data_IF_238627226370
#
_entry.id   IF_238627226370
#
_cell.length_a   1.000
_cell.length_b   1.000
_cell.length_c   1.000
_cell.angle_alpha   90.00
_cell.angle_beta   90.00
_cell.angle_gamma   90.00
#
_symmetry.space_group_name_H-M   'P 1'
#
loop_
_entity.id
_entity.type
_entity.pdbx_description
1 polymer ?
#
# COMPACT_ATOMS: atom_id res chain seq x y z
N UNK A 1 -15.61 -27.28 26.90
CA UNK A 1 -16.15 -25.89 25.80
C UNK A 1 -16.23 -27.00 24.81
N UNK A 2 -17.46 -26.36 23.77
CA UNK A 2 -18.23 -26.97 22.77
C UNK A 2 -17.02 -26.79 21.95
N UNK A 3 -17.35 -27.70 20.47
CA UNK A 3 -15.78 -27.35 19.47
C UNK A 3 -16.22 -25.86 18.83
N UNK A 4 -17.75 -25.47 18.64
CA UNK A 4 -17.94 -24.41 18.58
C UNK A 4 -17.34 -22.89 19.05
N UNK A 5 -17.14 -23.29 20.35
CA UNK A 5 -16.15 -21.78 20.45
C UNK A 5 -14.90 -21.84 20.88
N UNK A 6 -14.11 -22.92 20.36
CA UNK A 6 -12.81 -23.01 20.11
C UNK A 6 -12.80 -22.59 18.57
N UNK A 7 -13.33 -22.80 17.65
CA UNK A 7 -13.18 -22.07 16.10
C UNK A 7 -13.15 -20.76 16.30
N UNK A 8 -14.07 -20.36 17.27
CA UNK A 8 -13.93 -18.28 17.03
C UNK A 8 -13.24 -18.08 18.15
N UNK A 9 -12.25 -18.94 18.63
CA UNK A 9 -11.02 -18.04 19.62
C UNK A 9 -9.75 -18.10 18.82
N UNK A 10 -9.58 -17.93 17.67
CA UNK A 10 -8.52 -17.76 16.78
C UNK A 10 -7.04 -16.55 17.38
N UNK A 11 -6.12 -17.50 18.33
CA UNK A 11 -5.11 -16.45 18.71
C UNK A 11 -4.61 -15.48 17.92
N UNK A 12 -3.96 -14.45 18.16
CA UNK A 12 -3.73 -13.45 16.99
C UNK A 12 -2.46 -13.28 16.49
N UNK A 13 -1.98 -14.51 16.87
CA UNK A 13 -0.52 -14.83 16.43
C UNK A 13 -0.77 -15.47 15.46
N UNK A 14 -1.82 -16.76 15.49
CA UNK A 14 -1.96 -17.81 14.40
C UNK A 14 -2.72 -16.74 13.42
N UNK A 15 -3.14 -15.81 13.44
CA UNK A 15 -3.67 -15.21 12.43
C UNK A 15 -3.05 -13.90 11.84
N UNK A 16 -1.98 -13.62 12.20
CA UNK A 16 -0.63 -13.38 11.82
C UNK A 16 -0.23 -14.02 10.83
N UNK A 17 0.03 -15.34 11.34
CA UNK A 17 1.38 -16.19 10.40
C UNK A 17 0.51 -16.44 9.40
N UNK A 18 -1.19 -16.88 9.23
CA UNK A 18 -1.85 -17.50 8.56
C UNK A 18 -1.89 -16.70 7.03
N UNK A 19 -1.80 -15.08 7.40
CA UNK A 19 -1.88 -13.65 6.55
C UNK A 19 -0.68 -13.71 6.03
N UNK A 20 0.93 -13.79 6.48
CA UNK A 20 1.93 -13.96 5.92
C UNK A 20 2.31 -14.80 5.06
N UNK A 21 1.74 -15.99 5.33
CA UNK A 21 1.72 -17.30 4.59
C UNK A 21 0.75 -17.09 3.38
N UNK A 22 -0.27 -16.69 3.17
CA UNK A 22 -1.35 -16.55 2.08
C UNK A 22 -0.47 -15.38 1.83
N UNK A 23 0.64 -14.13 1.89
CA UNK A 23 1.16 -13.08 1.27
C UNK A 23 2.22 -13.77 0.61
N UNK A 24 2.70 -14.57 1.02
CA UNK A 24 3.96 -15.15 0.72
C UNK A 24 3.74 -15.95 -0.51
N UNK A 25 2.62 -16.59 -0.68
CA UNK A 25 2.35 -17.69 -1.62
C UNK A 25 1.20 -17.28 -2.30
N UNK A 26 0.72 -15.45 -2.01
CA UNK A 26 0.28 -15.38 -3.50
C UNK A 26 0.73 -14.82 -4.29
N UNK A 27 0.30 -15.07 -5.70
CA UNK A 27 0.76 -14.47 -7.33
C UNK A 27 -0.61 -13.23 -7.38
N UNK A 28 -0.02 -12.54 -8.66
CA UNK A 28 -1.22 -11.45 -8.62
C UNK A 28 -0.68 -10.52 -10.00
N UNK A 29 -1.73 -10.71 -10.67
CA UNK A 29 -1.03 -9.30 -12.09
C UNK A 29 -1.63 -8.32 -11.70
N UNK A 30 0.08 -7.11 -11.80
CA UNK A 30 0.12 -5.66 -11.41
C UNK A 30 -0.74 -5.14 -12.81
N UNK A 31 -0.95 -3.45 -12.24
CA UNK A 31 -1.46 -3.08 -13.28
C UNK A 31 -0.53 -2.87 -14.63
N UNK A 32 -1.68 -3.65 -15.81
CA UNK A 32 -0.88 -3.55 -16.99
C UNK A 32 -0.64 -2.25 -18.01
N UNK A 33 -1.28 -1.11 -17.13
CA UNK A 33 -1.52 0.05 -17.98
C UNK A 33 -0.17 0.61 -18.04
N UNK A 34 0.32 1.07 -18.92
CA UNK A 34 1.70 1.94 -19.30
C UNK A 34 2.93 1.08 -19.16
N UNK A 35 3.02 -0.10 -19.61
CA UNK A 35 3.84 -0.90 -19.05
C UNK A 35 5.53 -0.23 -19.54
N UNK A 36 5.56 0.80 -20.54
CA UNK A 36 6.70 1.58 -20.85
C UNK A 36 6.73 2.65 -19.69
N UNK A 37 6.15 2.74 -18.61
CA UNK A 37 6.73 3.49 -17.70
C UNK A 37 7.38 2.90 -16.54
N UNK A 38 7.19 1.51 -16.46
CA UNK A 38 7.84 1.02 -15.59
C UNK A 38 9.46 0.67 -15.93
N UNK A 39 10.02 1.73 -15.47
CA UNK A 39 11.60 2.14 -16.00
C UNK A 39 12.80 2.05 -14.67
N UNK A 40 12.34 2.13 -13.74
CA UNK A 40 13.04 2.48 -12.51
C UNK A 40 13.10 1.19 -11.40
N UNK A 41 14.25 0.58 -10.91
CA UNK A 41 14.44 -0.79 -10.66
C UNK A 41 15.21 -1.04 -9.18
N UNK A 42 14.08 -1.09 -8.30
CA UNK A 42 14.45 -0.98 -6.71
C UNK A 42 15.67 -1.95 -6.53
N UNK A 43 16.01 -1.93 -5.01
CA UNK A 43 16.86 -2.65 -3.89
C UNK A 43 16.64 -4.14 -4.41
N UNK A 44 15.28 -4.35 -4.16
CA UNK A 44 14.44 -5.37 -4.51
C UNK A 44 14.22 -6.51 -5.33
N UNK A 45 14.18 -5.50 -6.47
CA UNK A 45 14.82 -5.95 -7.70
C UNK A 45 13.24 -5.86 -9.02
N UNK A 46 12.48 -5.28 -8.29
CA UNK A 46 11.00 -4.79 -9.09
C UNK A 46 11.37 -3.67 -9.67
N UNK A 47 10.12 -3.47 -11.02
CA UNK A 47 10.41 -1.79 -11.92
C UNK A 47 9.05 -1.27 -11.02
N UNK A 48 9.08 0.16 -10.91
CA UNK A 48 8.34 0.88 -10.07
C UNK A 48 7.72 2.14 -11.76
N UNK A 49 7.69 3.19 -11.41
CA UNK A 49 7.56 4.14 -12.43
C UNK A 49 7.67 5.34 -12.47
N UNK A 50 8.19 5.38 -10.74
CA UNK A 50 8.99 7.01 -10.87
C UNK A 50 9.90 6.88 -9.95
N UNK A 51 11.00 7.17 -9.62
CA UNK A 51 12.50 8.07 -9.10
C UNK A 51 12.00 7.82 -7.35
N UNK A 52 10.69 8.42 -7.38
CA UNK A 52 10.05 9.19 -5.60
C UNK A 52 9.36 7.38 -5.07
N UNK A 53 8.43 6.72 -5.78
CA UNK A 53 8.33 5.19 -5.68
C UNK A 53 9.58 4.42 -5.00
N UNK A 54 11.05 4.38 -6.17
CA UNK A 54 12.21 3.53 -5.60
C UNK A 54 12.75 4.22 -4.62
N UNK A 55 12.21 5.49 -4.28
CA UNK A 55 12.91 5.70 -2.57
C UNK A 55 12.01 5.30 -1.88
N UNK A 56 10.77 5.39 -1.85
CA UNK A 56 9.46 4.41 -0.72
C UNK A 56 10.06 2.99 -1.05
N UNK A 57 10.16 2.86 -2.23
CA UNK A 57 10.23 1.03 -1.30
C UNK A 57 11.30 0.64 -1.21
N UNK A 58 12.58 1.21 -1.53
CA UNK A 58 14.14 0.91 -0.78
C UNK A 58 13.96 1.17 0.68
N UNK A 59 13.29 2.11 1.38
CA UNK A 59 13.05 2.63 2.26
C UNK A 59 12.00 1.56 3.27
N UNK A 60 10.76 1.04 2.17
CA UNK A 60 10.02 -0.27 2.91
C UNK A 60 11.02 -1.49 2.96
N UNK A 61 11.76 -1.64 2.03
CA UNK A 61 12.54 -2.64 2.07
C UNK A 61 13.53 -3.22 3.03
N UNK A 62 14.06 -1.52 3.73
CA UNK A 62 14.85 -1.68 5.34
C UNK A 62 14.40 -1.93 6.22
N UNK A 63 13.02 -2.68 5.70
CA UNK A 63 12.41 -2.98 7.49
C UNK A 63 11.65 -4.18 7.19
N UNK A 64 12.34 -5.02 6.22
CA UNK A 64 11.55 -6.37 5.77
C UNK A 64 11.33 -7.19 7.07
N UNK A 65 12.09 -7.02 7.89
CA UNK A 65 11.70 -7.80 9.04
C UNK A 65 10.05 -7.21 10.00
N UNK A 66 9.51 -6.67 9.37
CA UNK A 66 8.77 -5.87 10.05
C UNK A 66 7.69 -5.67 8.64
N UNK A 67 7.97 -4.97 8.21
CA UNK A 67 7.31 -4.64 6.84
C UNK A 67 7.23 -5.18 5.78
N UNK A 68 6.42 -5.95 5.19
CA UNK A 68 6.61 -6.37 3.62
C UNK A 68 5.98 -5.72 2.71
N UNK A 69 6.14 -5.58 1.61
CA UNK A 69 5.30 -4.56 0.71
C UNK A 69 5.02 -5.47 -0.62
N UNK A 70 4.08 -5.51 -1.19
CA UNK A 70 4.26 -5.57 -2.85
C UNK A 70 3.36 -4.30 -3.36
N UNK A 71 4.07 -3.76 -4.61
CA UNK A 71 3.56 -2.88 -5.66
C UNK A 71 2.86 -3.10 -6.62
N UNK A 72 1.79 -2.20 -6.92
CA UNK A 72 0.61 -2.70 -7.79
C UNK A 72 -0.29 -3.78 -7.45
N UNK A 73 -0.80 -4.19 -6.18
CA UNK A 73 -0.95 -5.53 -5.91
C UNK A 73 -2.58 -5.06 -6.43
N UNK A 74 -3.27 -5.58 -7.04
CA UNK A 74 -4.86 -4.98 -6.79
C UNK A 74 -5.84 -5.21 -5.81
N UNK A 75 -6.38 -3.89 -5.23
CA UNK A 75 -7.13 -4.29 -4.30
C UNK A 75 -8.95 -3.84 -4.85
N UNK A 76 -9.59 -4.94 -3.95
CA UNK A 76 -11.20 -4.88 -4.75
C UNK A 76 -11.48 -3.81 -3.78
N UNK A 77 -12.46 -2.58 -4.25
CA UNK A 77 -12.77 -2.11 -3.72
C UNK A 77 -14.62 -1.98 -4.42
N UNK A 78 -15.63 -0.90 -3.82
CA UNK A 78 -16.68 -0.67 -4.00
C UNK A 78 -16.90 1.01 -4.39
N UNK A 79 -17.43 1.23 -5.52
CA UNK A 79 -17.90 2.13 -6.53
C UNK A 79 -19.40 2.24 -6.76
N UNK A 80 -20.37 3.19 -6.04
CA UNK A 80 -21.78 3.15 -6.61
C UNK A 80 -22.35 2.11 -6.67
N UNK A 81 -22.08 1.09 -5.81
CA UNK A 81 -22.36 -0.07 -5.27
C UNK A 81 -22.00 -1.28 -6.58
N UNK A 82 -21.34 -1.49 -7.55
CA UNK A 82 -20.07 -1.93 -8.09
C UNK A 82 -19.13 -2.20 -7.78
N UNK A 83 -18.84 -3.61 -7.91
CA UNK A 83 -17.19 -4.04 -7.82
C UNK A 83 -16.26 -2.86 -8.83
N UNK A 84 -15.08 -2.47 -7.88
CA UNK A 84 -13.91 -2.05 -8.73
C UNK A 84 -12.86 -2.66 -8.63
N UNK A 85 -11.77 -2.54 -9.20
CA UNK A 85 -10.35 -3.08 -8.11
C UNK A 85 -9.19 -1.36 -9.24
N UNK A 86 -9.10 -1.06 -7.93
CA UNK A 86 -7.75 -0.14 -8.33
C UNK A 86 -6.30 -1.00 -8.07
N UNK A 87 -5.22 -0.13 -8.23
CA UNK A 87 -3.92 -0.71 -7.63
C UNK A 87 -3.37 0.69 -7.01
N UNK A 88 -3.55 0.32 -5.92
CA UNK A 88 -2.48 1.44 -4.70
C UNK A 88 -0.75 1.19 -5.25
N UNK A 89 0.11 1.92 -5.06
CA UNK A 89 1.16 2.08 -5.31
C UNK A 89 1.93 1.08 -4.50
N UNK A 90 1.99 1.28 -2.95
CA UNK A 90 2.14 0.19 -2.26
C UNK A 90 0.81 -0.25 -1.75
N UNK A 91 0.90 -1.94 -1.40
CA UNK A 91 0.29 -2.59 -0.41
C UNK A 91 1.42 -3.00 0.67
N UNK A 92 1.23 -2.59 1.97
CA UNK A 92 1.98 -2.87 3.01
C UNK A 92 1.52 -3.82 3.62
N UNK A 93 2.13 -4.71 4.72
CA UNK A 93 1.70 -5.79 5.50
C UNK A 93 2.63 -5.86 6.60
N UNK A 94 2.06 -4.97 7.73
CA UNK A 94 3.27 -4.98 9.14
C UNK A 94 2.84 -6.82 9.94
N UNK A 95 3.73 -7.27 9.54
CA UNK A 95 4.03 -8.45 10.10
C UNK A 95 3.79 -9.38 11.59
N UNK A 96 3.90 -8.23 12.54
CA UNK A 96 3.46 -8.14 13.96
C UNK A 96 1.97 -7.98 14.23
N UNK A 97 1.28 -7.17 13.60
CA UNK A 97 -0.03 -6.86 13.58
C UNK A 97 -1.27 -7.22 12.76
N UNK A 98 -0.73 -8.22 11.17
CA UNK A 98 -1.49 -8.25 10.27
C UNK A 98 -1.92 -7.98 9.74
N UNK A 99 -1.88 -5.82 9.88
CA UNK A 99 -2.44 -5.19 9.27
C UNK A 99 -2.03 -4.96 7.71
N UNK A 100 -3.10 -4.50 7.02
CA UNK A 100 -2.78 -3.91 5.70
C UNK A 100 -2.68 -2.46 5.88
N UNK A 101 -2.09 -1.73 5.50
CA UNK A 101 -1.81 -0.39 4.60
C UNK A 101 -1.27 -0.29 3.54
N UNK A 102 -2.36 0.87 3.01
CA UNK A 102 -2.00 1.22 1.01
C UNK A 102 -2.05 2.55 1.25
N UNK A 103 -0.79 2.68 0.15
CA UNK A 103 0.24 3.84 0.21
C UNK A 103 0.32 4.10 -1.11
N UNK A 104 -0.20 5.54 -1.83
CA UNK A 104 -0.42 5.73 -2.95
C UNK A 104 1.03 7.32 -2.87
N UNK A 105 1.17 7.15 -3.60
CA UNK A 105 2.63 8.84 -4.09
C UNK A 105 2.10 9.61 -5.35
N UNK A 106 1.63 10.69 -5.07
CA UNK A 106 1.48 11.22 -6.29
C UNK A 106 2.14 12.74 -6.44
N UNK A 107 2.92 12.34 -7.60
CA UNK A 107 4.03 12.87 -8.27
C UNK A 107 4.25 14.15 -9.03
N UNK A 108 2.94 14.35 -9.27
CA UNK A 108 2.44 15.56 -9.69
C UNK A 108 1.04 16.12 -9.88
N UNK A 109 1.31 16.97 -8.25
CA UNK A 109 0.20 17.72 -7.44
C UNK A 109 0.40 19.11 -8.41
N UNK A 110 1.22 19.66 -9.47
CA UNK A 110 1.40 20.46 -9.81
C UNK A 110 0.30 20.72 -11.14
N UNK A 111 -0.44 19.98 -11.45
CA UNK A 111 -1.39 19.82 -12.48
C UNK A 111 -2.32 19.11 -12.39
N UNK A 112 -3.73 19.55 -12.43
CA UNK A 112 -4.99 20.00 -11.95
C UNK A 112 -5.50 18.55 -12.49
N UNK A 113 -5.17 17.76 -13.38
CA UNK A 113 -5.76 16.55 -14.07
C UNK A 113 -5.29 15.37 -12.45
N UNK A 114 -4.34 15.38 -12.23
CA UNK A 114 -3.48 14.69 -10.85
C UNK A 114 -4.27 14.95 -9.68
N UNK A 115 -4.79 16.03 -9.64
CA UNK A 115 -5.14 16.51 -8.38
C UNK A 115 -6.78 15.74 -7.98
N UNK A 116 -7.33 15.94 -9.16
CA UNK A 116 -8.76 15.75 -9.10
C UNK A 116 -8.93 14.14 -9.30
N UNK A 117 -8.02 13.23 -9.93
CA UNK A 117 -7.79 11.65 -9.72
C UNK A 117 -7.08 11.64 -8.39
N UNK A 118 -6.31 12.50 -7.27
CA UNK A 118 -6.21 11.93 -5.95
C UNK A 118 -7.29 12.34 -5.48
N UNK A 119 -7.85 13.78 -5.39
CA UNK A 119 -9.19 13.37 -4.59
C UNK A 119 -10.40 12.74 -4.92
N UNK A 120 -10.25 11.76 -6.03
CA UNK A 120 -11.41 10.82 -6.47
C UNK A 120 -10.89 9.46 -5.68
N UNK A 121 -9.55 9.29 -5.44
CA UNK A 121 -9.13 8.15 -5.53
C UNK A 121 -9.03 7.95 -4.01
N UNK A 122 -9.39 9.16 -2.98
CA UNK A 122 -9.44 9.41 -1.80
C UNK A 122 -10.68 9.52 -0.86
N UNK A 123 -11.45 9.56 -2.09
CA UNK A 123 -12.73 9.71 -1.68
C UNK A 123 -13.41 8.00 -1.75
N UNK A 124 -12.91 7.09 -2.65
CA UNK A 124 -13.14 5.90 -3.00
C UNK A 124 -12.33 5.14 -1.78
N UNK A 125 -11.48 5.85 -0.94
CA UNK A 125 -10.97 4.79 -0.09
C UNK A 125 -11.73 5.08 1.33
N UNK A 126 -12.57 6.42 1.21
CA UNK A 126 -13.08 6.48 2.52
C UNK A 126 -14.16 5.98 2.28
N UNK A 127 -14.93 5.82 1.41
CA UNK A 127 -16.34 5.23 0.89
C UNK A 127 -15.63 3.90 1.59
N UNK A 128 -14.99 3.41 1.34
CA UNK A 128 -14.41 2.01 1.76
C UNK A 128 -14.31 1.76 2.55
N UNK A 129 -14.36 2.49 3.54
CA UNK A 129 -14.01 2.57 5.35
C UNK A 129 -12.75 2.57 5.74
N UNK A 130 -11.83 3.10 4.16
CA UNK A 130 -9.86 3.07 4.73
C UNK A 130 -10.04 4.05 5.33
N UNK A 131 -9.61 4.27 6.46
CA UNK A 131 -9.59 5.75 7.36
C UNK A 131 -7.99 6.54 6.68
N UNK A 132 -7.91 7.58 6.43
CA UNK A 132 -6.85 8.49 6.00
C UNK A 132 -5.79 8.11 7.01
N UNK A 133 -4.56 8.37 6.58
CA UNK A 133 -3.41 8.50 7.38
C UNK A 133 -3.25 6.84 8.56
N UNK A 134 -4.49 5.91 8.36
CA UNK A 134 -4.24 4.94 9.32
C UNK A 134 -4.41 3.88 8.37
N UNK A 135 -5.07 3.71 7.23
CA UNK A 135 -5.19 2.07 6.93
C UNK A 135 -5.19 2.60 5.05
N UNK A 136 -4.91 3.77 4.98
CA UNK A 136 -4.56 4.60 3.34
C UNK A 136 -3.36 5.73 3.98
N UNK A 137 -2.06 5.71 3.51
CA UNK A 137 -1.14 6.32 3.22
C UNK A 137 -1.09 7.55 1.81
N UNK A 138 -0.83 8.83 1.96
CA UNK A 138 -0.78 9.60 0.92
C UNK A 138 0.01 10.60 1.11
N UNK A 139 1.13 10.13 0.10
CA UNK A 139 2.54 11.45 -0.37
C UNK A 139 2.29 11.65 -1.75
N UNK A 140 2.52 13.03 -1.38
CA UNK A 140 2.82 14.17 -3.30
C UNK A 140 3.67 14.89 -3.05
N UNK A 141 3.85 15.31 -4.38
CA UNK A 141 5.17 16.02 -4.56
C UNK A 141 4.52 17.53 -5.17
N UNK A 142 5.53 18.28 -5.14
CA UNK A 142 5.20 19.72 -6.18
C UNK A 142 6.62 19.95 -7.00
N UNK A 143 6.69 21.07 -7.97
CA UNK A 143 7.85 21.19 -8.23
C UNK A 143 8.70 21.98 -7.66
N UNK A 144 7.86 22.89 -6.44
CA UNK A 144 8.43 23.40 -5.42
C UNK A 144 8.54 22.60 -4.13
N UNK A 145 7.78 21.76 -3.59
CA UNK A 145 8.32 20.79 -2.53
C UNK A 145 8.42 19.30 -3.11
N UNK A 146 9.46 19.02 -2.98
CA UNK A 146 9.92 17.40 -3.82
C UNK A 146 9.75 16.75 -2.49
N UNK A 147 9.28 15.30 -2.72
CA UNK A 147 9.34 14.37 -1.84
C UNK A 147 10.66 14.05 -0.53
N UNK A 148 10.16 14.29 0.42
CA UNK A 148 10.93 14.65 1.90
C UNK A 148 11.71 13.40 2.64
N UNK A 149 12.60 12.69 2.14
CA UNK A 149 13.42 11.55 2.51
C UNK A 149 12.80 11.49 4.26
N UNK A 150 12.82 12.84 5.18
CA UNK A 150 12.75 12.52 6.65
C UNK A 150 11.33 12.32 6.77
N UNK A 151 10.35 12.90 6.31
CA UNK A 151 9.24 12.57 6.65
C UNK A 151 8.63 11.11 6.26
N UNK A 152 9.40 10.17 5.66
CA UNK A 152 8.99 9.24 4.83
C UNK A 152 9.42 8.59 5.78
N UNK A 153 10.69 8.26 6.53
CA UNK A 153 11.18 7.64 7.81
C UNK A 153 10.43 7.64 8.84
N UNK A 154 9.26 8.97 9.21
CA UNK A 154 8.68 8.99 9.89
C UNK A 154 7.55 8.20 9.56
N UNK A 155 6.79 8.29 8.30
CA UNK A 155 5.40 7.60 8.27
C UNK A 155 5.67 5.94 8.30
N UNK A 156 6.95 5.21 7.88
CA UNK A 156 7.67 4.43 8.01
C UNK A 156 7.52 3.80 9.07
N UNK A 157 8.01 4.70 10.19
CA UNK A 157 8.27 4.56 11.60
C UNK A 157 6.67 4.16 12.40
N UNK A 158 6.08 4.90 11.94
CA UNK A 158 5.07 4.78 12.64
C UNK A 158 3.77 3.38 12.30
N UNK A 159 4.48 2.98 10.80
CA UNK A 159 3.38 2.05 10.33
C UNK A 159 3.79 0.32 11.54
N UNK A 160 5.65 0.53 12.16
CA UNK A 160 5.93 -0.40 12.92
C UNK A 160 5.26 -0.43 13.97
N UNK A 161 4.40 0.79 14.56
CA UNK A 161 3.64 0.78 15.75
C UNK A 161 1.76 0.34 15.94
#
# INVERSE_FOLDING_TARGET
MTEDRQSLIIPLEENCTHRIRAWEQETYEPCNKYPETLRYETNAGEFVRSKSEVIIANLLHMKADQLLYKYERPLKLRYQGRKIIVYPDFTILNTQTGKFTYWEHAGLMSKPEYVSDFVWKNSLYYENHLLPGTDDLFTFETEDHPLEIRTLKHMISDLMT
#
